data_IF_362842566220
#
_entry.id   IF_362842566220
#
_cell.length_a   1.000
_cell.length_b   1.000
_cell.length_c   1.000
_cell.angle_alpha   90.00
_cell.angle_beta   90.00
_cell.angle_gamma   90.00
#
_symmetry.space_group_name_H-M   'P 1'
#
loop_
_entity.id
_entity.type
_entity.pdbx_description
1 polymer ?
#
# COMPACT_ATOMS: atom_id res chain seq x y z
N UNK A 1 -20.92 1.56 -15.20
CA UNK A 1 -19.36 1.53 -15.16
C UNK A 1 -18.90 2.40 -15.86
N UNK A 2 -18.76 3.91 -16.01
CA UNK A 2 -18.17 4.40 -16.91
C UNK A 2 -16.81 4.88 -16.32
N UNK A 3 -16.08 3.93 -16.85
CA UNK A 3 -14.28 4.26 -16.35
C UNK A 3 -14.08 5.97 -17.08
N UNK A 4 -14.79 6.29 -18.32
CA UNK A 4 -14.75 7.38 -19.19
C UNK A 4 -15.21 8.99 -18.40
N UNK A 5 -16.35 8.56 -17.36
CA UNK A 5 -16.41 9.71 -17.12
C UNK A 5 -15.66 10.80 -16.82
N UNK A 6 -15.61 12.00 -17.01
CA UNK A 6 -15.07 13.41 -16.73
C UNK A 6 -15.35 13.89 -15.17
N UNK A 7 -15.86 13.29 -14.64
CA UNK A 7 -16.40 13.57 -13.38
C UNK A 7 -15.19 12.53 -12.43
N UNK A 8 -14.32 11.38 -13.16
CA UNK A 8 -13.46 11.11 -11.87
C UNK A 8 -11.99 11.83 -12.21
N UNK A 9 -12.18 12.83 -12.13
CA UNK A 9 -10.60 14.21 -11.79
C UNK A 9 -9.56 13.52 -11.18
N UNK A 10 -8.40 12.88 -11.26
CA UNK A 10 -7.94 12.21 -10.76
C UNK A 10 -6.92 13.70 -9.74
N UNK A 11 -7.24 13.88 -8.55
CA UNK A 11 -6.99 14.95 -7.42
C UNK A 11 -5.70 14.13 -6.89
N UNK A 12 -5.10 14.60 -7.57
CA UNK A 12 -3.75 14.46 -6.85
C UNK A 12 -2.67 15.04 -5.68
N UNK A 13 -3.47 16.36 -5.50
CA UNK A 13 -3.12 16.94 -4.32
C UNK A 13 -3.94 15.97 -2.62
N UNK A 14 -5.10 15.56 -3.29
CA UNK A 14 -5.85 14.69 -2.08
C UNK A 14 -5.17 13.19 -2.07
N UNK A 15 -4.61 12.92 -2.66
CA UNK A 15 -4.34 11.44 -3.08
C UNK A 15 -2.45 11.55 -2.30
N UNK A 16 -1.66 12.44 -2.37
CA UNK A 16 -0.85 12.86 -2.13
C UNK A 16 -0.98 12.64 -0.70
N UNK A 17 -1.35 13.57 -0.33
CA UNK A 17 -1.68 13.86 1.70
C UNK A 17 -1.92 12.21 2.05
N UNK A 18 -3.60 11.93 1.59
CA UNK A 18 -3.91 10.79 1.73
C UNK A 18 -2.99 9.19 1.67
N UNK A 19 -1.95 9.38 0.54
CA UNK A 19 -1.19 7.82 0.71
C UNK A 19 -0.05 8.44 1.49
N UNK A 20 0.37 9.42 1.36
CA UNK A 20 1.67 10.01 2.16
C UNK A 20 2.90 9.57 0.54
N UNK A 21 2.57 10.17 -0.06
CA UNK A 21 2.90 9.83 -1.21
C UNK A 21 4.23 10.48 -1.43
N UNK A 22 4.87 11.68 -0.75
CA UNK A 22 5.75 12.22 -1.08
C UNK A 22 6.48 13.05 1.22
N UNK A 23 7.53 12.29 1.20
CA UNK A 23 8.81 12.50 1.97
C UNK A 23 9.15 13.86 2.55
N UNK A 24 9.96 14.17 1.16
CA UNK A 24 10.88 14.88 0.96
C UNK A 24 12.05 14.98 0.74
N UNK A 25 13.24 14.89 0.61
CA UNK A 25 14.60 14.56 0.60
C UNK A 25 15.06 13.79 1.65
N UNK A 26 15.49 12.38 1.63
CA UNK A 26 15.52 11.29 2.31
C UNK A 26 17.47 11.88 2.87
N UNK A 27 17.66 11.69 4.26
CA UNK A 27 18.99 11.92 4.69
C UNK A 27 19.76 10.54 3.91
N UNK A 28 21.14 10.49 4.31
CA UNK A 28 22.46 9.78 3.36
C UNK A 28 21.34 8.67 4.21
N UNK A 29 21.52 8.10 5.49
CA UNK A 29 21.45 7.01 6.76
C UNK A 29 19.72 6.36 6.18
N UNK A 30 19.01 7.45 6.01
CA UNK A 30 17.84 6.76 5.67
C UNK A 30 17.50 6.34 4.25
N UNK A 31 18.77 6.45 3.59
CA UNK A 31 18.87 5.48 2.20
C UNK A 31 19.77 4.36 2.17
N UNK A 32 20.34 4.36 3.26
CA UNK A 32 21.20 2.89 3.82
C UNK A 32 20.19 2.12 4.29
N UNK A 33 19.62 2.53 5.43
CA UNK A 33 18.65 1.81 6.18
C UNK A 33 16.90 2.00 5.97
N UNK A 34 16.52 1.86 4.51
CA UNK A 34 15.20 2.08 4.37
C UNK A 34 14.21 1.29 5.46
N UNK A 35 13.04 2.45 5.81
CA UNK A 35 12.15 2.21 7.03
C UNK A 35 10.64 2.10 5.64
N UNK A 36 10.85 2.79 4.98
CA UNK A 36 9.69 2.60 3.76
C UNK A 36 10.16 2.55 2.35
N UNK A 37 9.39 2.61 1.48
CA UNK A 37 9.51 2.22 -0.16
C UNK A 37 9.60 3.77 -1.07
N UNK A 38 9.89 5.27 0.30
CA UNK A 38 10.43 6.54 -0.19
C UNK A 38 11.57 6.03 -0.60
N UNK A 39 12.35 5.08 -0.43
CA UNK A 39 13.91 5.45 -0.58
C UNK A 39 13.71 5.03 -2.06
N UNK A 40 13.02 4.49 -3.01
CA UNK A 40 12.88 4.31 -4.39
C UNK A 40 13.53 5.59 -4.57
N UNK A 41 13.16 7.04 -4.67
CA UNK A 41 13.44 8.21 -5.19
C UNK A 41 14.04 9.03 -4.24
N UNK A 42 15.50 9.06 -3.39
CA UNK A 42 15.63 9.19 -2.19
C UNK A 42 15.98 10.80 -2.39
N UNK A 43 16.24 11.69 -3.60
CA UNK A 43 16.15 12.81 -4.12
C UNK A 43 14.72 13.88 -3.46
N UNK A 44 14.00 13.09 -4.04
CA UNK A 44 11.75 13.77 -4.08
C UNK A 44 11.55 12.84 -2.55
N UNK A 45 11.95 11.73 -2.18
CA UNK A 45 11.14 11.07 -1.25
C UNK A 45 9.91 10.33 -2.11
N UNK A 46 9.63 10.41 -2.98
CA UNK A 46 8.10 10.02 -3.42
C UNK A 46 8.27 8.69 -3.66
N UNK A 47 7.28 8.46 -2.76
CA UNK A 47 6.86 6.66 -3.28
C UNK A 47 5.47 6.09 -4.15
N UNK A 48 5.89 5.10 -5.20
CA UNK A 48 5.13 4.77 -5.99
C UNK A 48 3.53 5.09 -5.50
N UNK A 49 3.03 5.87 -6.27
CA UNK A 49 1.49 5.35 -5.87
C UNK A 49 0.43 3.82 -6.10
N UNK A 50 1.21 3.34 -7.20
CA UNK A 50 0.68 2.01 -7.82
C UNK A 50 0.87 1.35 -6.14
N UNK A 51 2.09 1.56 -5.52
CA UNK A 51 2.01 0.31 -4.32
C UNK A 51 1.60 0.38 -3.27
N UNK A 52 1.37 2.41 -2.63
CA UNK A 52 0.70 3.04 -2.35
C UNK A 52 -0.79 2.32 -1.80
N UNK A 53 -1.79 2.39 -2.69
CA UNK A 53 -2.69 1.60 -3.07
C UNK A 53 -2.89 0.55 -2.56
N UNK A 54 -2.04 -0.26 -3.26
CA UNK A 54 -1.87 -1.72 -3.07
C UNK A 54 -2.01 -1.94 -1.18
N UNK A 55 -0.87 -0.98 -0.34
CA UNK A 55 -0.73 -1.13 0.73
C UNK A 55 -2.05 -0.99 1.40
N UNK A 56 -3.02 0.58 1.13
CA UNK A 56 -3.98 0.68 1.41
C UNK A 56 -5.05 -0.23 1.12
N UNK A 57 -5.04 -1.13 0.32
CA UNK A 57 -6.29 -2.40 -0.13
C UNK A 57 -5.57 -3.48 0.79
N UNK A 58 -4.11 -3.34 1.10
CA UNK A 58 -4.23 -4.85 1.86
C UNK A 58 -3.94 -4.69 3.76
N UNK A 59 -4.57 -3.38 3.89
CA UNK A 59 -4.32 -2.66 5.48
C UNK A 59 -3.12 -2.65 6.14
N UNK A 60 -2.29 -2.69 5.32
CA UNK A 60 -0.51 -2.66 5.71
C UNK A 60 -0.71 -1.02 6.40
N UNK A 61 0.38 -1.25 7.57
CA UNK A 61 0.53 -0.28 8.57
C UNK A 61 1.80 0.42 7.74
N UNK A 62 1.76 1.24 7.06
CA UNK A 62 2.52 1.78 6.53
C UNK A 62 2.66 4.23 6.92
N UNK A 63 1.59 4.03 7.64
CA UNK A 63 1.33 5.50 7.90
C UNK A 63 2.22 5.95 9.74
N UNK A 64 2.55 5.63 10.23
CA UNK A 64 3.04 5.17 11.21
C UNK A 64 4.04 6.31 12.00
N UNK A 65 4.52 7.71 10.45
CA UNK A 65 5.45 8.47 11.11
C UNK A 65 5.04 9.90 11.11
N UNK A 66 3.70 9.84 11.33
CA UNK A 66 3.47 11.34 11.76
C UNK A 66 2.76 11.08 13.43
N UNK A 67 3.76 11.41 13.88
CA UNK A 67 3.37 11.28 15.31
C UNK A 67 3.05 12.95 15.60
N UNK A 68 2.02 13.01 15.42
CA UNK A 68 1.00 14.19 15.77
C UNK A 68 -0.32 13.63 16.77
N UNK A 69 0.02 14.43 17.74
CA UNK A 69 -1.18 14.24 18.77
C UNK A 69 -2.41 14.51 18.58
N UNK A 70 -2.76 14.93 17.74
CA UNK A 70 -3.60 15.49 16.97
C UNK A 70 -4.76 14.24 16.27
N UNK A 71 -3.92 13.85 15.32
CA UNK A 71 -4.95 12.92 14.51
C UNK A 71 -5.45 11.89 14.83
N UNK A 72 -6.19 11.76 16.10
CA UNK A 72 -6.87 11.20 16.52
C UNK A 72 -8.21 11.11 16.25
N UNK A 73 -8.62 12.43 16.22
CA UNK A 73 -10.37 13.11 15.61
C UNK A 73 -10.44 12.78 14.16
N UNK A 74 -9.62 11.81 13.12
CA UNK A 74 -10.17 11.26 12.18
C UNK A 74 -10.43 9.78 11.87
N UNK A 75 -10.05 8.96 12.99
CA UNK A 75 -10.14 7.67 13.97
C UNK A 75 -11.66 7.48 14.20
N UNK A 76 -12.60 8.50 13.43
CA UNK A 76 -14.19 8.09 13.63
C UNK A 76 -14.79 7.92 12.97
N UNK A 77 -14.77 6.32 12.74
CA UNK A 77 -15.35 5.23 11.97
C UNK A 77 -15.02 3.98 12.68
N UNK A 78 -14.36 3.84 13.26
CA UNK A 78 -13.75 2.10 13.76
C UNK A 78 -14.23 2.08 15.62
N UNK A 79 -15.04 2.20 16.03
CA UNK A 79 -16.02 2.32 17.37
C UNK A 79 -14.97 1.23 18.33
N UNK A 80 -14.39 1.81 19.33
CA UNK A 80 -13.90 1.20 20.36
C UNK A 80 -14.88 2.01 21.82
N UNK A 81 -15.71 1.19 21.85
CA UNK A 81 -16.78 1.42 23.60
C UNK A 81 -16.20 0.69 24.32
N UNK A 82 -16.19 0.29 25.49
CA UNK A 82 -15.57 -0.23 26.31
C UNK A 82 -16.54 -0.63 27.14
N UNK A 83 -16.35 -2.23 27.95
CA UNK A 83 -17.00 -2.62 28.87
C UNK A 83 -17.78 -3.81 28.64
N UNK A 84 -16.41 -5.25 29.03
CA UNK A 84 -17.44 -6.26 29.92
C UNK A 84 -18.73 -6.23 30.12
N UNK A 85 -19.83 -7.89 29.47
CA UNK A 85 -20.17 -8.94 30.04
C UNK A 85 -20.98 -9.79 29.51
N UNK A 86 -20.39 -10.96 29.84
CA UNK A 86 -21.62 -12.00 29.57
C UNK A 86 -22.08 -12.37 28.34
N UNK A 87 -22.61 -13.87 27.80
CA UNK A 87 -23.13 -14.79 27.68
C UNK A 87 -23.86 -14.77 26.22
N UNK A 88 -23.47 -16.09 25.27
CA UNK A 88 -24.37 -17.00 24.94
C UNK A 88 -25.23 -16.74 23.72
N UNK A 89 -24.83 -18.11 22.82
CA UNK A 89 -26.03 -18.11 21.96
C UNK A 89 -25.63 -17.76 20.58
N UNK A 90 -24.65 -18.57 19.37
CA UNK A 90 -25.58 -19.40 18.23
C UNK A 90 -26.41 -19.08 17.30
N UNK A 91 -25.61 -19.53 15.74
CA UNK A 91 -26.17 -19.94 14.99
C UNK A 91 -25.93 -19.10 13.69
N UNK A 92 -25.51 -19.74 12.53
CA UNK A 92 -25.60 -19.17 10.99
C UNK A 92 -25.46 -18.06 10.36
N UNK A 93 -24.64 -18.09 9.37
CA UNK A 93 -23.98 -18.92 8.46
C UNK A 93 -23.31 -18.15 7.84
N UNK A 94 -22.32 -18.89 6.90
CA UNK A 94 -21.06 -18.31 5.63
C UNK A 94 -19.80 -16.91 6.47
N UNK A 95 -19.06 -17.94 7.05
CA UNK A 95 -17.81 -17.69 7.56
C UNK A 95 -16.86 -18.20 6.48
N UNK A 96 -15.99 -17.15 5.89
CA UNK A 96 -14.85 -18.01 4.97
C UNK A 96 -14.08 -18.00 6.22
N UNK A 97 -13.63 -19.36 6.85
CA UNK A 97 -12.88 -19.65 7.18
C UNK A 97 -11.18 -19.03 7.57
N UNK A 98 -10.69 -17.69 8.06
CA UNK A 98 -9.63 -17.58 8.45
C UNK A 98 -9.07 -18.84 9.36
N UNK A 99 -8.93 -19.96 9.28
CA UNK A 99 -8.13 -20.65 10.22
C UNK A 99 -7.16 -20.14 10.67
N UNK A 100 -7.49 -20.23 12.09
CA UNK A 100 -6.11 -19.30 13.17
C UNK A 100 -5.61 -20.81 13.50
N UNK A 101 -4.67 -21.20 12.13
CA UNK A 101 -3.81 -22.29 12.33
C UNK A 101 -2.49 -21.80 12.58
N UNK A 102 -2.29 -21.85 14.16
CA UNK A 102 -0.64 -21.51 14.55
C UNK A 102 0.25 -22.15 13.98
N UNK A 103 0.47 -21.60 12.27
CA UNK A 103 1.98 -22.40 11.64
C UNK A 103 1.98 -20.90 10.82
N UNK A 104 2.39 -20.08 10.94
CA UNK A 104 2.51 -18.40 10.10
C UNK A 104 3.06 -18.53 8.57
N UNK A 105 1.84 -18.75 8.34
CA UNK A 105 1.69 -18.79 6.41
C UNK A 105 1.39 -17.30 5.78
N UNK A 106 2.40 -16.89 4.98
CA UNK A 106 2.66 -15.95 4.51
C UNK A 106 0.98 -15.98 3.26
N UNK A 107 0.61 -15.25 3.38
CA UNK A 107 -0.74 -14.55 2.30
C UNK A 107 0.23 -14.52 0.83
N UNK A 108 -0.09 -15.49 -0.24
CA UNK A 108 0.62 -15.21 -1.18
C UNK A 108 -0.71 -13.73 -2.04
N UNK A 109 0.08 -13.32 -2.64
CA UNK A 109 -0.30 -11.77 -3.17
C UNK A 109 -0.22 -11.92 -4.96
N UNK A 110 -0.96 -12.10 -5.93
CA UNK A 110 -0.72 -12.03 -7.16
C UNK A 110 -0.50 -9.99 -7.83
N UNK A 111 0.44 -9.84 -7.96
CA UNK A 111 0.03 -7.95 -8.62
C UNK A 111 0.33 -8.29 -10.12
N UNK A 112 -0.82 -7.98 -10.88
CA UNK A 112 -0.99 -7.95 -12.49
C UNK A 112 -0.96 -6.36 -12.83
N UNK A 113 0.50 -6.09 -13.24
CA UNK A 113 0.54 -4.41 -14.12
C UNK A 113 0.22 -4.78 -15.72
N UNK A 114 -0.95 -3.88 -15.76
CA UNK A 114 -1.42 -3.99 -17.30
C UNK A 114 -0.99 -2.73 -17.76
N UNK A 115 -0.17 -2.69 -18.81
CA UNK A 115 0.15 -1.04 -19.32
C UNK A 115 1.97 -1.27 -19.21
N UNK A 116 2.46 -2.19 -18.26
CA UNK A 116 3.39 -1.84 -17.91
C UNK A 116 4.13 -1.74 -16.24
N UNK A 117 5.54 -2.60 -16.03
CA UNK A 117 5.94 -1.76 -14.95
C UNK A 117 7.05 -1.51 -14.24
N UNK A 118 7.44 -0.80 -13.91
CA UNK A 118 8.62 0.06 -13.63
C UNK A 118 9.52 -0.59 -12.94
N UNK A 119 11.13 -0.78 -13.24
CA UNK A 119 12.10 -0.80 -12.58
C UNK A 119 12.09 -0.70 -11.12
N UNK A 120 11.73 0.82 -10.58
CA UNK A 120 11.12 1.58 -9.01
C UNK A 120 10.70 0.44 -8.67
N UNK A 121 8.99 0.61 -9.34
CA UNK A 121 7.88 -0.58 -8.37
C UNK A 121 7.97 -1.85 -8.31
N UNK A 122 9.28 -2.78 -9.43
CA UNK A 122 9.86 -3.92 -8.70
C UNK A 122 10.54 -3.89 -7.58
N UNK A 123 11.53 -3.06 -7.36
CA UNK A 123 12.23 -2.81 -5.99
C UNK A 123 11.49 -2.51 -5.28
N UNK A 124 10.33 -1.80 -5.10
CA UNK A 124 9.29 -1.51 -3.72
C UNK A 124 8.82 -2.98 -3.31
N UNK A 125 8.37 -3.51 -4.23
CA UNK A 125 8.03 -4.89 -3.69
C UNK A 125 8.83 -5.86 -3.29
N UNK A 126 10.52 -5.61 -3.29
CA UNK A 126 11.21 -6.77 -3.50
C UNK A 126 11.20 -6.06 -1.93
N UNK A 127 11.82 -4.71 -1.61
CA UNK A 127 11.61 -4.51 -0.52
C UNK A 127 10.60 -4.55 0.67
N UNK A 128 9.46 -4.53 -0.07
CA UNK A 128 8.30 -5.05 0.84
C UNK A 128 8.32 -6.51 1.52
N UNK A 129 8.68 -7.42 0.21
CA UNK A 129 8.90 -8.70 0.61
C UNK A 129 10.04 -9.22 1.61
N UNK A 130 11.00 -8.56 1.48
CA UNK A 130 11.93 -8.37 2.48
C UNK A 130 11.42 -8.45 4.49
N UNK A 131 11.24 -7.13 4.13
CA UNK A 131 10.59 -6.04 5.56
C UNK A 131 9.79 -7.03 6.25
N UNK A 132 8.01 -7.46 5.53
CA UNK A 132 7.23 -8.17 6.04
C UNK A 132 7.14 -9.60 6.02
N UNK A 133 6.22 -10.45 6.97
CA UNK A 133 6.10 -11.55 7.41
C UNK A 133 4.58 -12.14 6.87
N UNK A 134 3.93 -10.66 6.70
CA UNK A 134 2.69 -11.31 5.87
C UNK A 134 2.19 -11.72 4.95
N UNK A 135 2.60 -11.12 3.93
CA UNK A 135 2.12 -11.10 2.44
C UNK A 135 3.44 -11.30 1.83
N UNK A 136 3.48 -12.20 0.81
CA UNK A 136 4.51 -12.50 -0.50
C UNK A 136 4.24 -12.07 -1.53
N UNK A 137 4.60 -11.05 -2.25
CA UNK A 137 4.11 -10.33 -3.99
C UNK A 137 4.94 -11.11 -4.76
N UNK A 138 4.10 -12.04 -5.78
CA UNK A 138 4.55 -12.01 -6.87
C UNK A 138 3.77 -10.96 -7.88
N UNK A 139 4.89 -10.50 -8.74
CA UNK A 139 4.74 -9.39 -8.96
C UNK A 139 4.77 -9.72 -10.99
N UNK A 140 3.60 -9.63 -12.08
CA UNK A 140 3.42 -10.19 -13.18
C UNK A 140 3.34 -8.82 -14.13
N UNK A 141 4.00 -8.39 -15.30
CA UNK A 141 3.60 -7.16 -15.97
C UNK A 141 3.43 -7.51 -17.51
N UNK A 142 2.47 -6.98 -18.11
CA UNK A 142 2.46 -6.57 -19.93
C UNK A 142 3.71 -6.56 -20.21
N UNK A 143 4.94 -5.80 -19.84
CA UNK A 143 5.90 -5.36 -20.19
C UNK A 143 7.04 -4.51 -19.01
N UNK A 144 8.34 -4.73 -18.95
CA UNK A 144 8.75 -3.38 -17.86
C UNK A 144 9.23 -2.31 -18.69
N UNK A 145 8.36 -1.09 -18.01
CA UNK A 145 8.72 0.03 -18.87
C UNK A 145 9.50 1.30 -18.22
N UNK A 146 9.48 2.17 -18.53
CA UNK A 146 10.64 3.75 -18.02
C UNK A 146 10.05 4.81 -18.97
N UNK A 147 9.87 5.88 -18.70
CA UNK A 147 9.76 7.32 -18.97
C UNK A 147 9.80 7.01 -20.44
N UNK A 148 11.16 6.72 -21.06
CA UNK A 148 10.79 7.11 -22.75
C UNK A 148 10.74 5.94 -23.59
N UNK A 149 10.35 4.86 -22.66
CA UNK A 149 9.69 3.62 -23.60
C UNK A 149 8.14 3.99 -23.88
N UNK A 150 7.51 4.47 -22.73
CA UNK A 150 6.57 5.52 -22.82
C UNK A 150 5.60 6.24 -23.78
N UNK A 151 7.00 7.69 -23.75
CA UNK A 151 7.21 8.72 -24.47
C UNK A 151 6.78 7.93 -26.08
N UNK A 152 8.11 7.10 -26.09
CA UNK A 152 7.93 6.52 -27.43
C UNK A 152 6.98 5.59 -28.16
N UNK A 153 6.00 5.16 -27.02
CA UNK A 153 5.08 4.43 -27.46
C UNK A 153 3.94 4.92 -28.02
N UNK A 154 3.88 6.38 -28.15
CA UNK A 154 2.37 7.50 -28.06
C UNK A 154 3.01 8.39 -29.46
N UNK A 155 4.44 7.83 -29.67
CA UNK A 155 4.80 8.85 -31.10
C UNK A 155 5.01 7.44 -32.27
#
# INVERSE_FOLDING_TARGET
>A
MDLLSVENRFDFPKMRKQLLLMRGALDDEDTRHPSDIHFMFPYTGYAPMSIRLLQESLGMKYKTLAKDPTSSLLSLGSGSGNNSSRHHSMSSEAASSYDNGNGGKRTNVLVYYVGGVTVAELTAFRFLNQKQSQFSFFIAATSICNGSRLLRAIY
#
